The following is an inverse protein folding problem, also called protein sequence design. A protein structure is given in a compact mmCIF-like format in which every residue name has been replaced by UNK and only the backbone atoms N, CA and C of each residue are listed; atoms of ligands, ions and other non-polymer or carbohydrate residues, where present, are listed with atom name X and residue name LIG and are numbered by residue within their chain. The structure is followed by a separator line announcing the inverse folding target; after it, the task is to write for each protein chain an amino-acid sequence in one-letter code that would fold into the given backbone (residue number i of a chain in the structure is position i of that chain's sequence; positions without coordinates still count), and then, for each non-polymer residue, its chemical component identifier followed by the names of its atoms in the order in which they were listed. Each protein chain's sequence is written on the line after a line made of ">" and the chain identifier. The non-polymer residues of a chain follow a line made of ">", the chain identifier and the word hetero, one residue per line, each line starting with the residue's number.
data_IF_182043083734
#
_entry.id   IF_182043083734
#
_cell.length_a   1.000
_cell.length_b   1.000
_cell.length_c   1.000
_cell.angle_alpha   90.00
_cell.angle_beta   90.00
_cell.angle_gamma   90.00
#
_symmetry.space_group_name_H-M   'P 1'
#
loop_
_entity.id
_entity.type
_entity.pdbx_description
1 polymer ?
#
# COMPACT_ATOMS: atom_id res chain seq x y z
N UNK A 1 -4.78 50.46 -5.78
CA UNK A 1 -3.37 48.99 -6.12
C UNK A 1 -4.36 47.81 -6.83
N UNK A 2 -3.89 47.95 -8.09
CA UNK A 2 -4.48 46.72 -8.85
C UNK A 2 -3.64 45.83 -9.13
N UNK A 3 -4.10 44.30 -8.70
CA UNK A 3 -3.60 43.26 -8.78
C UNK A 3 -3.10 42.37 -10.16
N UNK A 4 -1.84 42.43 -11.08
CA UNK A 4 -1.98 42.15 -12.07
C UNK A 4 -2.13 40.21 -11.68
N UNK A 5 -3.03 39.59 -12.61
CA UNK A 5 -3.26 38.54 -12.92
C UNK A 5 -1.84 37.80 -13.81
N UNK A 6 -1.35 36.64 -12.84
CA UNK A 6 -0.07 36.03 -13.26
C UNK A 6 -1.35 34.66 -14.09
N UNK A 7 -0.95 34.69 -15.47
CA UNK A 7 -1.45 33.36 -16.33
C UNK A 7 -0.54 32.61 -16.01
N UNK A 8 -1.25 31.79 -15.39
CA UNK A 8 -0.49 29.94 -15.47
C UNK A 8 -0.01 29.28 -16.60
N UNK A 9 0.63 29.14 -16.88
CA UNK A 9 1.33 28.46 -18.27
C UNK A 9 0.19 26.47 -18.09
N UNK A 10 -0.70 26.19 -18.74
CA UNK A 10 -1.25 24.40 -18.55
C UNK A 10 0.16 23.70 -18.45
N UNK A 11 0.84 23.10 -17.91
CA UNK A 11 1.21 21.69 -18.28
C UNK A 11 1.62 20.83 -19.15
N UNK A 12 1.94 20.36 -20.05
CA UNK A 12 2.10 20.06 -21.50
C UNK A 12 1.60 18.45 -20.96
N UNK A 13 0.09 17.89 -21.74
CA UNK A 13 0.20 16.77 -21.67
C UNK A 13 1.45 15.82 -22.52
N UNK A 14 1.44 15.12 -21.32
CA UNK A 14 2.24 13.60 -22.23
C UNK A 14 1.22 12.94 -22.43
N UNK A 15 1.07 12.64 -24.15
CA UNK A 15 0.44 11.95 -24.45
C UNK A 15 0.76 10.13 -24.80
N UNK A 16 0.56 9.29 -23.61
CA UNK A 16 0.59 8.37 -23.43
C UNK A 16 -0.06 7.45 -24.81
N UNK A 17 0.64 7.21 -25.63
CA UNK A 17 0.20 6.26 -27.13
C UNK A 17 0.62 5.13 -26.63
N UNK A 18 -0.77 4.12 -27.18
CA UNK A 18 -1.10 2.80 -26.93
C UNK A 18 -0.17 2.40 -27.83
N UNK A 19 0.40 2.57 -28.54
CA UNK A 19 0.70 2.01 -30.02
C UNK A 19 2.12 1.51 -29.71
N UNK A 20 3.12 1.31 -28.54
CA UNK A 20 4.87 1.16 -28.45
C UNK A 20 4.23 -0.37 -27.77
N UNK A 21 3.67 -1.00 -27.13
CA UNK A 21 3.87 -2.14 -26.85
C UNK A 21 3.26 -3.20 -27.70
N UNK A 22 2.91 -3.38 -28.95
CA UNK A 22 2.97 -4.34 -30.36
C UNK A 22 3.90 -4.44 -31.13
N UNK A 23 4.99 -4.73 -30.70
CA UNK A 23 6.20 -5.03 -31.56
C UNK A 23 7.30 -5.95 -31.46
N UNK A 24 7.18 -6.86 -30.45
CA UNK A 24 8.78 -8.01 -30.63
C UNK A 24 8.01 -9.24 -30.26
N UNK A 25 7.06 -10.26 -31.12
CA UNK A 25 6.92 -11.28 -31.23
C UNK A 25 6.69 -11.53 -32.47
N UNK A 26 7.17 -12.17 -33.48
CA UNK A 26 7.29 -12.90 -34.74
C UNK A 26 8.64 -13.43 -35.27
N UNK A 27 9.11 -14.27 -35.01
CA UNK A 27 10.26 -15.59 -35.77
C UNK A 27 10.28 -16.55 -35.26
N UNK A 28 9.36 -17.73 -34.83
CA UNK A 28 9.85 -18.83 -36.07
C UNK A 28 9.63 -20.12 -35.14
N UNK A 29 8.66 -21.19 -35.44
CA UNK A 29 8.59 -22.58 -35.58
C UNK A 29 9.10 -23.30 -34.50
N UNK A 30 8.12 -24.02 -34.54
CA UNK A 30 7.57 -25.48 -34.43
C UNK A 30 8.35 -25.99 -32.91
N UNK A 31 7.40 -26.70 -31.87
CA UNK A 31 7.50 -26.98 -30.51
C UNK A 31 6.30 -26.46 -29.56
N UNK A 32 5.16 -27.22 -29.11
CA UNK A 32 4.52 -27.73 -28.21
C UNK A 32 3.91 -26.36 -27.31
N UNK A 33 2.48 -26.20 -27.45
CA UNK A 33 2.24 -25.04 -26.94
C UNK A 33 2.16 -25.90 -25.38
N UNK A 34 3.25 -25.07 -24.79
CA UNK A 34 3.26 -25.43 -22.80
C UNK A 34 2.01 -23.88 -22.59
N UNK A 35 1.45 -24.12 -21.90
CA UNK A 35 0.44 -22.31 -21.20
C UNK A 35 2.06 -21.82 -21.05
N UNK A 36 1.52 -20.45 -21.33
CA UNK A 36 2.55 -19.46 -21.13
C UNK A 36 1.49 -18.71 -19.96
N UNK A 37 2.23 -19.49 -18.48
CA UNK A 37 1.23 -18.89 -17.47
C UNK A 37 2.43 -17.44 -17.08
N UNK A 38 1.76 -16.58 -17.82
CA UNK A 38 2.15 -14.76 -17.66
C UNK A 38 2.29 -14.48 -16.49
N UNK A 39 3.53 -15.16 -15.56
CA UNK A 39 4.09 -14.59 -14.43
C UNK A 39 3.84 -13.21 -14.70
N UNK A 40 2.76 -12.30 -14.32
CA UNK A 40 2.75 -10.98 -13.83
C UNK A 40 4.17 -10.57 -13.12
N UNK A 41 5.13 -10.91 -14.17
CA UNK A 41 6.41 -9.68 -13.46
C UNK A 41 6.52 -8.59 -12.17
N UNK A 42 7.27 -8.69 -11.19
CA UNK A 42 7.27 -8.07 -10.29
C UNK A 42 7.52 -6.24 -10.57
N UNK A 43 6.52 -5.30 -10.69
CA UNK A 43 6.30 -4.02 -11.70
C UNK A 43 7.06 -3.18 -10.17
N UNK A 44 8.40 -2.99 -10.21
CA UNK A 44 8.92 -1.72 -9.63
C UNK A 44 9.10 -0.76 -10.67
N UNK A 45 8.59 0.40 -9.67
CA UNK A 45 8.53 2.27 -10.14
C UNK A 45 9.47 2.82 -9.14
N UNK A 46 10.56 3.02 -10.06
CA UNK A 46 11.66 4.25 -9.15
C UNK A 46 10.84 5.45 -9.01
N UNK A 47 10.79 6.55 -8.05
CA UNK A 47 10.43 7.91 -8.53
C UNK A 47 10.96 8.69 -6.97
N UNK A 48 11.93 9.66 -7.88
CA UNK A 48 12.65 10.61 -6.98
C UNK A 48 12.20 11.74 -6.56
N UNK A 49 12.16 12.16 -5.25
CA UNK A 49 12.03 13.59 -4.75
C UNK A 49 13.07 14.25 -4.78
N UNK A 50 14.54 14.29 -4.90
CA UNK A 50 15.36 15.23 -4.82
C UNK A 50 16.56 14.57 -3.83
N UNK A 51 15.71 14.30 -2.49
CA UNK A 51 16.27 13.95 -1.52
C UNK A 51 16.06 12.43 -0.85
N UNK A 52 15.09 11.51 -1.53
CA UNK A 52 14.32 10.42 -1.14
C UNK A 52 14.29 9.76 -2.69
N UNK A 53 14.63 8.77 -2.63
CA UNK A 53 13.97 7.10 -3.86
C UNK A 53 13.07 6.66 -3.31
N UNK A 54 11.67 6.61 -3.93
CA UNK A 54 10.71 5.69 -3.79
C UNK A 54 11.07 4.74 -4.94
N UNK A 55 10.54 3.58 -4.24
CA UNK A 55 10.48 2.10 -4.74
C UNK A 55 9.24 1.56 -4.81
N UNK A 56 8.01 1.12 -5.51
CA UNK A 56 6.94 0.67 -5.11
C UNK A 56 6.82 -0.50 -5.97
N UNK A 57 6.85 -1.25 -4.75
CA UNK A 57 6.90 -3.03 -4.58
C UNK A 57 5.52 -4.44 -4.83
N UNK A 58 4.46 -4.52 -5.48
CA UNK A 58 3.57 -5.36 -5.52
C UNK A 58 3.81 -6.67 -4.31
N UNK A 59 2.77 -6.56 -3.30
CA UNK A 59 2.52 -7.66 -2.63
C UNK A 59 1.05 -8.46 -3.46
N UNK A 60 0.63 -8.31 -4.25
CA UNK A 60 -0.12 -8.90 -5.64
C UNK A 60 -1.27 -8.06 -5.47
N UNK A 61 -2.37 -8.66 -5.07
CA UNK A 61 -3.88 -7.98 -5.32
C UNK A 61 -4.53 -8.68 -4.18
N UNK A 62 -5.82 -7.50 -3.53
CA UNK A 62 -7.11 -8.29 -2.99
C UNK A 62 -8.36 -8.43 -4.24
N UNK A 63 -9.55 -9.28 -4.51
CA UNK A 63 -10.70 -9.44 -4.57
C UNK A 63 -11.40 -9.68 -4.03
N UNK A 64 -12.37 -8.30 -3.89
CA UNK A 64 -13.68 -8.86 -2.88
C UNK A 64 -14.67 -8.12 -3.24
N UNK A 65 -15.66 -8.32 -2.98
CA UNK A 65 -17.22 -7.72 -3.65
C UNK A 65 -17.15 -6.19 -2.94
N UNK A 66 -17.80 -5.48 -3.83
CA UNK A 66 -17.91 -3.79 -3.73
C UNK A 66 -18.98 -3.18 -2.21
N UNK A 67 -19.61 -4.21 -2.09
CA UNK A 67 -20.09 -3.73 -0.56
C UNK A 67 -19.40 -4.29 0.74
N UNK A 68 -18.14 -5.18 0.46
CA UNK A 68 -16.82 -5.13 1.55
C UNK A 68 -16.33 -3.83 1.73
N UNK A 69 -16.50 -3.29 0.56
CA UNK A 69 -15.26 -1.62 0.56
C UNK A 69 -16.46 -0.82 0.63
N UNK A 70 -17.49 -0.77 0.24
CA UNK A 70 -18.16 0.53 0.58
C UNK A 70 -20.14 -0.45 1.16
N UNK A 71 -20.15 -1.14 2.37
CA UNK A 71 -21.01 -1.72 2.63
C UNK A 71 -22.19 -0.85 2.38
N UNK A 72 -22.16 1.02 2.69
CA UNK A 72 -23.19 1.55 3.14
C UNK A 72 -23.99 2.44 1.82
N UNK A 73 -22.91 2.20 0.78
CA UNK A 73 -22.73 2.88 -0.52
C UNK A 73 -24.16 2.90 -1.61
N UNK A 74 -24.71 3.11 -2.29
CA UNK A 74 -25.46 2.40 -3.10
C UNK A 74 -25.03 1.44 -4.18
N UNK A 75 -25.10 0.58 -4.26
CA UNK A 75 -24.55 -0.30 -4.80
C UNK A 75 -24.82 0.41 -6.50
N UNK A 76 -25.74 0.25 -6.85
CA UNK A 76 -25.89 0.32 -8.13
C UNK A 76 -25.58 1.77 -8.85
N UNK A 77 -25.27 2.71 -7.78
CA UNK A 77 -24.58 4.37 -8.45
C UNK A 77 -22.94 3.62 -8.19
N UNK A 78 -22.35 2.44 -7.44
CA UNK A 78 -20.98 2.45 -7.51
C UNK A 78 -21.02 1.36 -8.72
N UNK A 79 -21.78 0.46 -9.21
CA UNK A 79 -21.74 -0.32 -10.31
C UNK A 79 -21.89 0.69 -11.31
N UNK A 80 -22.43 1.88 -11.70
CA UNK A 80 -22.55 2.61 -12.27
C UNK A 80 -21.27 3.73 -12.74
N UNK A 81 -20.87 3.84 -11.83
CA UNK A 81 -19.48 5.12 -11.81
C UNK A 81 -18.34 3.97 -12.29
N UNK A 82 -18.29 2.65 -11.76
CA UNK A 82 -17.23 1.36 -12.51
C UNK A 82 -16.95 1.12 -14.27
N UNK A 83 -18.78 1.29 -14.10
CA UNK A 83 -19.24 0.96 -15.94
C UNK A 83 -18.70 2.09 -16.71
N UNK A 84 -18.87 2.85 -16.22
CA UNK A 84 -18.52 4.22 -17.07
C UNK A 84 -17.36 4.63 -17.20
N UNK A 85 -16.39 4.25 -16.30
CA UNK A 85 -14.66 4.43 -16.92
C UNK A 85 -14.10 3.24 -16.95
N UNK A 86 -14.81 2.34 -17.79
CA UNK A 86 -14.55 0.81 -17.73
C UNK A 86 -13.80 0.01 -17.00
N UNK A 87 -14.23 0.44 -15.61
CA UNK A 87 -13.78 -1.16 -14.71
C UNK A 87 -15.03 -1.93 -14.27
N UNK A 88 -14.33 -2.93 -13.49
CA UNK A 88 -15.08 -4.40 -13.71
C UNK A 88 -15.83 -4.30 -12.48
N UNK A 89 -17.42 -4.50 -12.71
CA UNK A 89 -18.80 -3.91 -11.61
C UNK A 89 -19.17 -4.62 -10.47
N UNK A 90 -18.04 -6.11 -10.87
CA UNK A 90 -18.83 -6.79 -9.55
C UNK A 90 -17.58 -7.30 -8.05
N UNK A 91 -16.55 -6.70 -8.51
CA UNK A 91 -15.24 -6.72 -7.42
C UNK A 91 -14.33 -6.06 -7.79
N UNK A 92 -13.76 -5.40 -6.71
CA UNK A 92 -12.71 -4.31 -6.53
C UNK A 92 -11.31 -5.32 -6.47
N UNK A 93 -10.47 -4.82 -7.34
CA UNK A 93 -9.24 -5.68 -7.04
C UNK A 93 -8.11 -4.53 -6.83
N UNK A 94 -8.11 -4.04 -5.95
CA UNK A 94 -6.79 -3.30 -5.46
C UNK A 94 -5.68 -3.98 -5.57
N UNK A 95 -4.60 -3.11 -5.97
CA UNK A 95 -3.41 -3.59 -5.68
C UNK A 95 -2.96 -3.40 -4.16
N UNK A 96 -2.48 -4.36 -3.89
CA UNK A 96 -1.79 -4.11 -2.47
C UNK A 96 0.22 -3.69 -2.72
N UNK A 97 0.27 -2.34 -2.89
CA UNK A 97 1.42 -1.68 -2.83
C UNK A 97 2.02 -1.66 -1.42
N UNK A 98 3.77 -2.15 -1.69
CA UNK A 98 4.20 -1.70 -0.68
C UNK A 98 5.21 -0.69 -1.33
N UNK A 99 5.98 0.08 -0.64
CA UNK A 99 6.27 1.71 -0.71
C UNK A 99 7.63 1.32 0.01
N UNK A 100 9.05 1.22 -0.93
CA UNK A 100 10.41 1.26 -0.02
C UNK A 100 10.57 2.75 -0.54
N UNK A 101 11.24 3.73 0.50
CA UNK A 101 11.90 5.02 0.82
C UNK A 101 13.25 5.10 1.36
N UNK A 102 14.13 5.36 0.22
CA UNK A 102 15.85 5.20 0.53
C UNK A 102 16.13 6.83 0.80
N UNK A 103 16.65 7.05 2.22
CA UNK A 103 16.73 8.05 2.39
C UNK A 103 18.60 7.99 2.95
N UNK A 104 19.51 8.35 2.38
CA UNK A 104 21.17 8.46 2.62
C UNK A 104 21.39 7.09 2.78
N UNK A 105 21.55 6.74 4.51
CA UNK A 105 21.75 5.19 4.51
C UNK A 105 20.52 4.63 5.41
N UNK A 106 19.56 5.01 5.37
CA UNK A 106 18.47 4.42 5.32
C UNK A 106 17.44 3.85 4.49
N UNK A 107 16.90 2.84 4.71
CA UNK A 107 15.80 2.32 3.48
C UNK A 107 14.81 1.90 4.46
N UNK A 108 13.54 2.04 4.56
CA UNK A 108 12.04 2.14 5.36
C UNK A 108 11.16 1.47 4.39
N UNK A 109 10.54 0.78 4.48
CA UNK A 109 9.29 0.15 3.99
C UNK A 109 8.26 1.03 4.80
N UNK A 110 6.96 1.15 3.91
CA UNK A 110 6.02 1.59 4.61
C UNK A 110 4.83 0.20 3.85
N UNK A 111 4.25 0.01 4.70
CA UNK A 111 3.41 -1.16 5.30
C UNK A 111 4.44 -3.22 4.87
N UNK A 112 3.48 -3.71 5.19
CA UNK A 112 4.50 -5.00 5.03
C UNK A 112 3.86 -6.53 3.90
N UNK A 113 2.59 -5.86 3.31
CA UNK A 113 1.59 -6.74 2.77
C UNK A 113 0.79 -7.28 3.96
N UNK A 114 0.26 -8.94 2.99
CA UNK A 114 -0.72 -9.65 3.47
C UNK A 114 -0.04 -10.61 4.37
N UNK A 115 1.39 -10.81 3.57
CA UNK A 115 1.86 -12.26 4.26
C UNK A 115 1.57 -13.36 3.29
N UNK A 116 1.89 -14.15 3.67
CA UNK A 116 1.06 -15.79 3.00
C UNK A 116 0.41 -16.12 3.59
N UNK A 117 -0.51 -16.14 4.35
CA UNK A 117 -1.81 -16.67 5.15
C UNK A 117 -3.12 -15.73 4.96
N UNK A 118 -3.29 -14.68 3.82
CA UNK A 118 -4.32 -13.96 3.92
C UNK A 118 -5.00 -14.44 2.80
N UNK A 119 -4.81 -14.25 1.49
CA UNK A 119 -4.85 -14.26 0.09
C UNK A 119 -4.38 -15.46 -1.03
N UNK A 120 -5.02 -15.77 -1.70
CA UNK A 120 -3.69 -16.87 -2.87
C UNK A 120 -3.58 -15.62 -3.39
N UNK A 121 -4.16 -14.37 -3.81
CA UNK A 121 -3.60 -13.35 -4.39
C UNK A 121 -2.36 -12.03 -4.00
N UNK A 122 -2.51 -12.49 -2.72
CA UNK A 122 -1.18 -11.54 -1.73
C UNK A 122 0.05 -12.31 -1.35
N UNK A 123 0.20 -11.63 -0.77
CA UNK A 123 1.52 -11.91 0.04
C UNK A 123 3.03 -12.32 -0.50
N UNK A 124 3.13 -11.42 -1.58
CA UNK A 124 3.70 -11.54 -3.11
C UNK A 124 5.28 -10.74 -2.25
N UNK A 125 5.43 -10.10 -0.89
CA UNK A 125 6.47 -9.48 -0.93
C UNK A 125 7.76 -9.69 -0.61
N UNK A 126 7.43 -11.29 -0.46
CA UNK A 126 9.16 -11.42 0.36
C UNK A 126 9.75 -12.25 -1.50
N UNK A 127 9.04 -12.33 -2.21
CA UNK A 127 8.86 -12.37 -3.45
C UNK A 127 9.85 -11.24 -4.72
N UNK A 128 8.82 -10.13 -4.23
CA UNK A 128 9.45 -8.58 -4.90
C UNK A 128 10.46 -8.10 -4.46
N UNK A 129 10.90 -8.40 -3.61
CA UNK A 129 11.83 -7.66 -2.34
C UNK A 129 13.41 -8.07 -3.25
N UNK A 130 13.78 -9.59 -3.36
CA UNK A 130 14.90 -9.99 -3.96
C UNK A 130 14.90 -9.65 -5.36
N UNK A 131 13.41 -9.92 -5.87
CA UNK A 131 13.57 -9.49 -7.15
C UNK A 131 13.76 -8.54 -7.80
N UNK A 132 13.63 -7.14 -7.05
CA UNK A 132 14.13 -5.52 -6.78
C UNK A 132 15.13 -5.54 -6.35
N UNK A 133 15.97 -6.52 -5.71
CA UNK A 133 17.76 -6.45 -5.91
C UNK A 133 17.70 -6.07 -4.01
N UNK A 134 16.73 -5.86 -3.27
CA UNK A 134 16.52 -5.65 -1.60
C UNK A 134 16.58 -7.28 -1.21
N UNK A 135 17.70 -6.84 -0.29
CA UNK A 135 17.52 -7.92 0.99
C UNK A 135 17.36 -7.44 2.08
N UNK A 136 16.09 -7.99 2.63
CA UNK A 136 15.19 -7.96 3.82
C UNK A 136 15.76 -7.07 5.07
N UNK A 137 16.87 -8.15 5.36
CA UNK A 137 18.15 -7.58 6.20
C UNK A 137 18.82 -6.45 6.20
N UNK A 138 18.93 -5.86 4.76
CA UNK A 138 19.07 -4.14 5.18
C UNK A 138 18.19 -3.32 4.90
N UNK A 139 16.88 -3.39 5.32
CA UNK A 139 15.74 -2.46 5.84
C UNK A 139 15.95 -1.99 7.25
N UNK A 140 16.34 -0.86 7.47
CA UNK A 140 16.19 -0.28 8.53
C UNK A 140 14.95 0.58 9.41
N UNK A 141 14.10 0.86 8.59
CA UNK A 141 12.61 1.15 9.27
C UNK A 141 11.43 0.47 8.60
N UNK A 142 10.64 0.12 9.62
CA UNK A 142 9.72 -0.60 8.99
C UNK A 142 8.27 0.48 9.30
N UNK A 143 7.12 0.84 8.24
CA UNK A 143 6.40 1.97 8.92
C UNK A 143 5.17 1.63 8.68
N UNK A 144 4.02 1.39 9.76
CA UNK A 144 2.76 1.06 9.51
C UNK A 144 1.72 2.08 9.60
N UNK A 145 0.91 2.29 8.09
CA UNK A 145 -0.14 2.94 8.00
C UNK A 145 -1.31 2.73 8.93
N UNK A 146 -1.85 1.25 8.97
CA UNK A 146 -2.45 0.75 10.10
C UNK A 146 -2.43 -0.65 10.06
N UNK A 147 -3.50 -1.15 10.76
CA UNK A 147 -3.26 -3.14 11.17
C UNK A 147 -4.11 -3.44 10.21
N UNK A 148 -5.02 -3.33 9.16
CA UNK A 148 -5.39 -4.24 8.30
C UNK A 148 -4.49 -5.50 8.12
N UNK A 149 -5.20 -6.78 7.16
CA UNK A 149 -4.48 -7.84 7.09
C UNK A 149 -3.20 -7.58 5.98
N UNK A 150 -3.67 -6.98 4.96
CA UNK A 150 -2.87 -6.46 3.44
C UNK A 150 -1.54 -5.70 4.08
N UNK A 151 -1.94 -4.82 5.22
CA UNK A 151 -0.78 -4.07 5.70
C UNK A 151 0.43 -4.34 6.72
N UNK A 152 0.07 -5.27 7.25
CA UNK A 152 0.80 -5.89 8.81
C UNK A 152 0.91 -7.26 8.65
N UNK A 153 -0.42 -8.03 8.02
CA UNK A 153 0.47 -9.34 8.15
C UNK A 153 1.66 -10.38 7.13
N UNK A 154 2.35 -9.42 6.54
CA UNK A 154 3.87 -9.69 6.16
C UNK A 154 4.69 -9.44 7.29
N UNK A 155 4.87 -9.09 8.06
CA UNK A 155 5.58 -8.86 9.36
C UNK A 155 6.48 -9.95 9.24
N UNK A 156 5.66 -11.41 9.60
CA UNK A 156 6.22 -12.12 9.90
C UNK A 156 6.03 -13.82 9.13
N UNK A 157 7.22 -14.23 8.89
CA UNK A 157 6.92 -15.30 7.80
C UNK A 157 6.11 -16.79 8.25
N UNK A 158 5.90 -17.77 7.47
CA UNK A 158 5.26 -18.61 8.85
C UNK A 158 5.99 -19.52 9.26
N UNK A 159 7.17 -19.29 9.89
CA UNK A 159 7.20 -19.41 10.63
C UNK A 159 7.06 -18.34 12.63
N UNK A 160 6.69 -17.47 12.01
CA UNK A 160 6.53 -16.15 12.86
C UNK A 160 7.18 -15.69 13.42
N UNK A 161 9.10 -15.78 12.34
CA UNK A 161 9.81 -14.96 12.63
C UNK A 161 9.43 -13.65 11.98
N UNK A 162 10.27 -12.64 12.06
CA UNK A 162 10.05 -10.94 11.87
C UNK A 162 10.98 -11.01 10.34
N UNK A 163 10.75 -10.94 9.26
CA UNK A 163 10.91 -10.52 7.91
C UNK A 163 11.75 -9.25 7.52
N UNK A 164 11.91 -8.45 8.79
CA UNK A 164 12.51 -7.62 8.35
C UNK A 164 14.02 -7.43 9.81
N UNK A 165 13.92 -8.39 10.06
CA UNK A 165 14.92 -8.19 11.78
C UNK A 165 15.84 -7.55 12.25
N UNK A 166 16.34 -6.20 10.92
CA UNK A 166 17.30 -5.71 11.74
C UNK A 166 16.20 -4.30 12.04
N UNK A 167 15.26 -3.92 11.38
CA UNK A 167 14.18 -2.98 11.39
C UNK A 167 13.81 -2.47 12.93
N UNK A 168 13.61 -0.92 12.71
CA UNK A 168 12.95 -0.21 13.90
C UNK A 168 11.37 -0.38 13.28
N UNK A 169 10.66 -0.79 13.85
CA UNK A 169 9.02 -0.83 14.32
C UNK A 169 8.73 0.48 14.25
N UNK A 170 7.32 1.41 13.21
CA UNK A 170 6.88 2.39 13.61
C UNK A 170 5.96 2.14 13.52
N UNK A 171 4.80 2.76 14.63
CA UNK A 171 3.02 2.27 14.21
C UNK A 171 2.06 3.53 15.02
N UNK A 172 1.13 3.73 14.55
CA UNK A 172 0.44 5.11 15.10
C UNK A 172 -0.06 4.47 17.08
N UNK A 173 0.10 5.18 17.57
CA UNK A 173 0.03 5.55 18.68
C UNK A 173 -1.78 4.27 19.44
N UNK A 174 -2.29 5.90 18.50
CA UNK A 174 -3.87 5.42 18.28
C UNK A 174 -4.39 3.77 17.45
N UNK A 175 -3.50 3.62 16.62
CA UNK A 175 -3.94 2.79 16.01
C UNK A 175 -3.91 1.25 16.90
N UNK A 176 -2.74 1.13 17.42
CA UNK A 176 -1.47 0.03 18.19
C UNK A 176 -2.88 -0.12 19.07
N UNK A 177 -3.23 1.33 20.16
CA UNK A 177 -4.11 1.35 21.05
C UNK A 177 -5.79 0.78 20.67
N UNK A 178 -5.99 0.92 19.43
CA UNK A 178 -7.36 0.47 18.97
C UNK A 178 -7.34 -1.27 19.18
N UNK A 179 -6.06 -2.01 18.11
CA UNK A 179 -6.16 -3.33 17.80
C UNK A 179 -5.95 -4.19 18.88
N UNK A 180 -4.49 -3.68 19.69
CA UNK A 180 -4.74 -4.10 21.06
C UNK A 180 -5.41 -4.46 22.12
N UNK A 181 -6.31 -3.43 22.48
CA UNK A 181 -7.48 -3.50 23.46
C UNK A 181 -8.34 -4.92 23.10
N UNK A 182 -8.48 -5.36 24.90
CA UNK A 182 -9.46 -6.41 24.78
C UNK A 182 -10.98 -6.22 24.55
N UNK A 183 -11.07 -4.98 24.16
CA UNK A 183 -12.75 -4.61 23.46
C UNK A 183 -12.50 -4.51 22.19
N UNK A 184 -11.95 -4.87 21.24
CA UNK A 184 -11.49 -4.57 20.16
C UNK A 184 -11.97 -5.38 19.33
N UNK A 185 -12.73 -6.81 19.51
CA UNK A 185 -13.61 -7.62 19.20
C UNK A 185 -14.90 -7.12 18.61
N UNK A 186 -15.17 -6.31 20.03
CA UNK A 186 -16.50 -5.61 20.15
C UNK A 186 -17.12 -4.36 19.24
N UNK A 187 -15.50 -3.51 18.60
CA UNK A 187 -15.98 -2.52 17.70
C UNK A 187 -15.80 -2.61 16.66
N UNK A 188 -15.66 -3.78 16.56
CA UNK A 188 -15.46 -4.54 14.98
C UNK A 188 -16.74 -4.95 14.32
N UNK A 189 -17.23 -4.96 13.23
CA UNK A 189 -18.28 -6.54 12.94
C UNK A 189 -17.55 -7.88 12.82
N UNK A 190 -18.41 -8.57 13.52
CA UNK A 190 -17.95 -9.76 13.55
C UNK A 190 -17.25 -10.24 11.45
N UNK A 191 -17.56 -10.42 10.80
CA UNK A 191 -16.56 -10.18 9.51
C UNK A 191 -15.47 -9.82 9.84
N UNK A 192 -14.87 -8.90 10.76
CA UNK A 192 -13.40 -8.53 10.80
C UNK A 192 -12.53 -8.79 12.45
N UNK A 193 -13.43 -9.97 12.50
CA UNK A 193 -13.04 -10.45 14.15
C UNK A 193 -11.13 -11.26 13.60
N UNK A 194 -11.20 -11.58 12.58
CA UNK A 194 -9.87 -12.37 12.39
C UNK A 194 -8.78 -11.35 12.07
N UNK A 195 -9.10 -10.10 11.63
CA UNK A 195 -8.24 -9.13 11.68
C UNK A 195 -7.83 -8.50 12.96
N UNK A 196 -8.78 -8.55 13.76
CA UNK A 196 -8.46 -8.59 15.55
C UNK A 196 -7.09 -9.22 15.90
N UNK A 197 -7.58 -10.19 15.84
CA UNK A 197 -6.71 -11.44 16.55
C UNK A 197 -5.46 -11.85 15.50
N UNK A 198 -5.29 -11.54 13.99
CA UNK A 198 -4.39 -10.99 13.74
C UNK A 198 -3.20 -10.12 13.61
N UNK A 199 -3.92 -8.73 13.96
CA UNK A 199 -3.09 -8.01 14.41
C UNK A 199 -2.42 -7.91 15.74
N UNK A 200 -3.29 -9.06 16.89
CA UNK A 200 -3.04 -8.66 17.77
C UNK A 200 -1.58 -9.79 18.24
N UNK A 201 -1.73 -11.00 17.36
CA UNK A 201 -0.54 -11.51 16.90
C UNK A 201 0.79 -11.11 16.84
N UNK A 202 0.50 -10.31 15.62
CA UNK A 202 2.09 -9.53 15.24
C UNK A 202 2.25 -8.33 15.91
N UNK A 203 1.49 -7.93 16.87
CA UNK A 203 1.85 -6.86 17.94
C UNK A 203 2.71 -7.70 19.19
N UNK A 204 2.17 -8.75 19.48
CA UNK A 204 3.46 -9.64 20.04
C UNK A 204 4.51 -9.77 19.77
N UNK A 205 4.38 -10.29 18.61
CA UNK A 205 5.79 -10.11 17.85
C UNK A 205 6.96 -9.12 18.20
N UNK A 206 6.31 -7.84 18.19
CA UNK A 206 6.88 -6.59 18.27
C UNK A 206 7.10 -6.05 19.58
N UNK A 207 6.46 -6.73 20.26
CA UNK A 207 6.66 -6.33 22.24
C UNK A 207 8.19 -5.95 22.26
N UNK A 208 8.07 -4.54 22.51
CA UNK A 208 9.71 -3.37 23.11
C UNK A 208 10.19 -2.87 22.38
N UNK A 209 10.33 -3.88 20.78
CA UNK A 209 10.83 -3.16 19.38
C UNK A 209 9.96 -2.26 18.13
N UNK A 210 8.83 -1.35 19.37
CA UNK A 210 8.07 -0.36 18.73
C UNK A 210 7.98 0.54 18.91
N UNK A 211 8.26 1.80 17.85
CA UNK A 211 7.85 3.20 18.28
C UNK A 211 6.80 4.01 17.99
N UNK A 212 6.39 4.38 18.69
CA UNK A 212 4.92 5.37 18.67
C UNK A 212 4.61 6.30 17.74
N UNK A 213 3.96 6.40 17.18
CA UNK A 213 4.21 7.71 16.27
C UNK A 213 2.55 8.29 16.17
N UNK A 214 2.07 9.59 16.07
CA UNK A 214 1.10 10.51 16.12
C UNK A 214 1.04 11.77 14.89
N UNK A 215 0.09 12.12 14.70
CA UNK A 215 -0.11 12.94 13.32
C UNK A 215 1.05 14.28 13.59
N UNK A 216 1.82 14.43 12.73
CA UNK A 216 2.92 15.68 13.19
C UNK A 216 4.17 15.43 13.31
N UNK A 217 4.41 14.08 14.24
CA UNK A 217 5.91 13.34 14.61
C UNK A 217 6.39 13.00 12.87
N UNK A 218 7.99 13.59 13.11
CA UNK A 218 8.57 13.18 12.11
C UNK A 218 9.68 11.78 12.59
N UNK A 219 9.10 10.94 11.63
CA UNK A 219 9.43 9.81 11.45
C UNK A 219 11.11 9.26 11.19
N UNK A 220 11.23 10.12 9.73
CA UNK A 220 12.75 9.88 9.11
C UNK A 220 12.96 11.46 8.82
N UNK A 221 14.18 11.91 9.00
CA UNK A 221 14.55 13.16 8.40
C UNK A 221 13.62 13.49 6.98
N UNK A 222 12.63 14.40 7.03
CA UNK A 222 11.71 14.97 6.14
C UNK A 222 10.55 14.10 5.72
N UNK A 223 10.20 13.00 6.71
CA UNK A 223 9.24 12.39 6.65
C UNK A 223 8.31 12.56 7.95
N UNK A 224 7.56 12.83 7.22
CA UNK A 224 6.28 13.51 8.38
C UNK A 224 5.08 12.74 8.44
N UNK A 225 4.29 12.36 9.80
CA UNK A 225 3.19 11.74 9.59
C UNK A 225 2.20 11.93 9.65
N UNK A 226 1.24 12.30 9.11
CA UNK A 226 -0.50 12.76 9.05
C UNK A 226 -1.35 11.99 9.02
N UNK A 227 -2.25 12.63 10.28
CA UNK A 227 -3.22 11.58 10.77
C UNK A 227 -4.49 12.04 9.51
N UNK A 228 -4.92 10.67 9.67
CA UNK A 228 -5.95 10.39 8.59
C UNK A 228 -6.96 9.35 8.67
N UNK A 229 -7.39 9.65 10.06
CA UNK A 229 -8.31 8.35 10.66
C UNK A 229 -9.57 8.21 9.83
N UNK A 230 -10.43 7.38 9.29
CA UNK A 230 -11.81 7.04 8.96
C UNK A 230 -11.40 5.61 8.41
N UNK A 231 -10.70 4.92 7.61
CA UNK A 231 -10.38 3.50 7.56
C UNK A 231 -10.41 2.39 8.57
N UNK A 232 -9.28 3.31 9.48
CA UNK A 232 -9.26 2.91 10.75
C UNK A 232 -9.20 4.01 11.53
N UNK A 233 -9.64 3.78 13.14
CA UNK A 233 -9.26 4.94 13.82
C UNK A 233 -8.03 5.70 14.27
N UNK A 234 -6.69 5.00 14.04
CA UNK A 234 -5.47 5.19 14.19
C UNK A 234 -4.31 5.81 13.12
N UNK A 235 -5.42 5.44 11.72
CA UNK A 235 -4.85 5.38 10.18
C UNK A 235 -3.96 6.49 10.05
N UNK A 236 -2.64 6.23 9.82
CA UNK A 236 -1.51 7.17 9.33
C UNK A 236 -1.24 7.03 7.96
N UNK A 237 -1.29 8.64 7.08
CA UNK A 237 -0.54 8.34 6.05
C UNK A 237 0.54 9.25 6.23
N UNK A 238 1.66 9.52 4.98
CA UNK A 238 3.24 10.24 5.17
C UNK A 238 3.50 10.78 4.38
N UNK A 239 3.81 12.10 4.36
CA UNK A 239 4.75 13.03 3.87
C UNK A 239 5.85 13.30 3.78
N UNK A 240 6.55 12.74 2.66
CA UNK A 240 7.80 12.70 2.22
C UNK A 240 7.88 14.19 1.94
N UNK A 241 8.78 15.38 2.35
CA UNK A 241 9.18 16.52 1.82
C UNK A 241 10.13 16.61 1.00
N UNK A 242 10.23 17.80 -0.06
CA UNK A 242 11.18 17.48 -0.95
C UNK A 242 10.75 18.34 -1.99
N UNK A 243 11.74 18.79 -3.21
CA UNK A 243 11.69 19.40 -4.13
C UNK A 243 10.12 19.30 -4.60
N UNK A 244 9.78 17.96 -5.11
CA UNK A 244 8.16 17.40 -4.95
C UNK A 244 7.93 16.31 -4.00
N UNK A 245 7.02 17.09 -3.45
CA UNK A 245 6.94 16.35 -1.96
C UNK A 245 5.93 15.51 -2.63
N UNK A 246 5.52 14.18 -2.03
CA UNK A 246 4.90 12.65 -1.69
C UNK A 246 4.23 12.27 -1.02
N UNK A 247 2.84 12.08 -0.85
CA UNK A 247 2.46 11.45 -0.13
C UNK A 247 1.95 10.08 -0.19
N UNK A 248 2.20 9.14 1.07
CA UNK A 248 1.77 7.67 1.60
C UNK A 248 0.93 7.55 1.56
N UNK A 249 -0.53 7.19 1.18
CA UNK A 249 -1.60 7.45 1.38
C UNK A 249 -2.15 6.96 2.36
N UNK A 250 -1.56 4.79 2.17
CA UNK A 250 -2.01 4.10 2.94
C UNK A 250 -4.09 3.31 2.42
N UNK A 251 -4.94 3.87 3.12
CA UNK A 251 -5.77 2.87 2.65
C UNK A 251 -7.02 4.82 3.11
N UNK A 252 -5.83 6.00 3.10
CA UNK A 252 -7.08 6.92 3.21
C UNK A 252 -7.72 7.41 1.89
N UNK A 253 -7.86 6.36 0.98
CA UNK A 253 -8.31 6.56 -0.77
C UNK A 253 -8.24 5.30 -0.68
N UNK A 254 -9.16 4.27 -0.94
CA UNK A 254 -9.91 2.91 -1.24
C UNK A 254 -10.14 2.85 -2.83
N UNK A 255 -9.94 3.72 -3.61
CA UNK A 255 -10.40 3.57 -5.21
C UNK A 255 -10.05 5.50 -5.61
N UNK A 256 -9.23 5.04 -6.68
CA UNK A 256 -8.78 6.69 -7.10
C UNK A 256 -10.19 7.11 -8.14
N UNK A 257 -11.10 6.14 -8.32
CA UNK A 257 -12.32 6.30 -8.93
C UNK A 257 -13.50 6.55 -8.10
N UNK A 258 -13.72 5.89 -7.21
CA UNK A 258 -14.72 5.54 -6.49
C UNK A 258 -14.98 7.04 -5.27
N UNK A 259 -13.28 7.09 -4.79
CA UNK A 259 -13.28 7.79 -3.77
C UNK A 259 -13.28 9.41 -4.16
N UNK A 260 -13.10 9.80 -5.73
CA UNK A 260 -13.26 11.27 -5.75
C UNK A 260 -14.14 11.08 -6.92
N UNK A 261 -15.19 10.32 -7.10
CA UNK A 261 -16.44 10.82 -7.77
C UNK A 261 -17.68 10.99 -6.96
N UNK A 262 -17.60 10.64 -5.25
CA UNK A 262 -18.07 10.85 -4.20
C UNK A 262 -17.07 10.77 -3.08
N UNK A 263 -16.64 11.96 -2.66
CA UNK A 263 -15.83 12.14 -1.70
C UNK A 263 -16.44 12.23 -0.11
#
# INVERSE_FOLDING_TARGET
>A
MKWKRRTMTQPRNVDFNRRTFVALAAATLGGALLPLSVTRMAWSQTLSTGSAELTLLSDGSLSLPLSFFFPDAPQNELHRILADNGLPTDALQPDCNVTLVRLGDRLAVFDVGAGPNFMPTTGKLAESLPAAGIDPASVTDVVITHAHPDHIWGLTDEFDELLFANATYHIGQKEWDFWSSPEALSKVPESRHTFVAGAQRRFEVLDGNVRFLKGGDEVLPGIEAVSTPGHTPGHLSFMIHGSEPVLILGDAISSSVLSFARP
#
